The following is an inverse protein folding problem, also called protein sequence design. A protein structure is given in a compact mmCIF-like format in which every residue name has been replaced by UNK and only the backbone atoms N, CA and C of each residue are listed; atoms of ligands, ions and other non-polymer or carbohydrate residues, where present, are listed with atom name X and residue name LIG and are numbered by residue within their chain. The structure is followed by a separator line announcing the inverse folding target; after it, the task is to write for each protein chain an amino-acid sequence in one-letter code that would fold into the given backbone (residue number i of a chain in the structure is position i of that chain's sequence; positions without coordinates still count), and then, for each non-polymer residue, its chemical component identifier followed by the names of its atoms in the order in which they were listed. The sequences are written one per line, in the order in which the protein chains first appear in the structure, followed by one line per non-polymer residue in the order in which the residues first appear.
data_IF_326661218143
#
_entry.id   IF_326661218143
#
_cell.length_a   1.000
_cell.length_b   1.000
_cell.length_c   1.000
_cell.angle_alpha   90.00
_cell.angle_beta   90.00
_cell.angle_gamma   90.00
#
_symmetry.space_group_name_H-M   'P 1'
#
loop_
_entity.id
_entity.type
_entity.pdbx_description
1 polymer ?
#
# COMPACT_ATOMS: atom_id res chain seq x y z
N UNK A 1 15.10 -33.40 -38.62
CA UNK A 1 15.05 -32.90 -37.07
C UNK A 1 13.67 -31.50 -37.44
N UNK A 2 12.96 -31.70 -36.47
CA UNK A 2 11.84 -30.62 -36.64
C UNK A 2 11.97 -29.69 -36.34
N UNK A 3 11.90 -28.44 -37.43
CA UNK A 3 12.13 -27.41 -37.49
C UNK A 3 11.10 -26.33 -36.48
N UNK A 4 11.25 -25.46 -35.68
CA UNK A 4 10.72 -24.54 -34.60
C UNK A 4 9.77 -23.60 -36.07
N UNK A 5 10.25 -23.00 -37.17
CA UNK A 5 9.58 -22.18 -37.82
C UNK A 5 8.72 -22.92 -38.85
N UNK A 6 8.50 -24.08 -38.83
CA UNK A 6 7.31 -25.05 -39.42
C UNK A 6 6.06 -25.22 -38.66
N UNK A 7 5.95 -24.75 -37.34
CA UNK A 7 4.91 -24.94 -36.62
C UNK A 7 4.17 -23.73 -37.67
N UNK A 8 2.96 -23.82 -37.15
CA UNK A 8 1.50 -22.68 -37.41
C UNK A 8 1.71 -21.95 -36.55
N UNK A 9 1.80 -20.69 -37.42
CA UNK A 9 1.91 -19.02 -36.69
C UNK A 9 1.26 -18.98 -35.00
N UNK A 10 0.08 -19.39 -35.09
CA UNK A 10 -0.73 -19.48 -33.69
C UNK A 10 -0.20 -20.27 -32.97
N UNK A 11 0.54 -21.37 -33.26
CA UNK A 11 1.26 -22.18 -32.33
C UNK A 11 2.64 -21.75 -31.55
N UNK A 12 3.18 -21.04 -32.46
CA UNK A 12 4.05 -19.96 -31.97
C UNK A 12 3.88 -18.72 -31.12
N UNK A 13 3.01 -18.23 -31.84
CA UNK A 13 2.25 -17.40 -30.66
C UNK A 13 1.93 -17.91 -29.20
N UNK A 14 1.37 -18.73 -29.47
CA UNK A 14 0.89 -19.49 -28.38
C UNK A 14 2.35 -19.64 -27.12
N UNK A 15 3.34 -20.34 -27.50
CA UNK A 15 4.63 -20.98 -27.21
C UNK A 15 5.67 -19.79 -26.85
N UNK A 16 5.40 -18.69 -27.76
CA UNK A 16 5.79 -17.62 -27.44
C UNK A 16 5.62 -16.36 -25.90
N UNK A 17 3.74 -16.57 -25.62
CA UNK A 17 3.06 -15.98 -24.55
C UNK A 17 3.30 -16.36 -23.03
N UNK A 18 4.03 -17.77 -23.44
CA UNK A 18 4.94 -18.33 -22.35
C UNK A 18 5.57 -17.85 -21.96
N UNK A 19 6.75 -16.66 -22.49
CA UNK A 19 7.97 -17.24 -22.38
C UNK A 19 7.55 -15.24 -21.66
N UNK A 20 8.76 -14.94 -20.99
CA UNK A 20 8.85 -13.46 -20.30
C UNK A 20 8.75 -12.40 -21.34
N UNK A 21 8.58 -11.12 -20.88
CA UNK A 21 8.55 -10.09 -21.92
C UNK A 21 10.33 -9.80 -22.75
N UNK A 22 11.39 -10.22 -21.34
CA UNK A 22 12.64 -9.74 -21.96
C UNK A 22 13.09 -10.96 -23.07
N UNK A 23 12.46 -12.44 -22.98
CA UNK A 23 12.94 -13.48 -23.72
C UNK A 23 12.02 -13.02 -24.91
N UNK A 24 11.02 -12.15 -25.28
CA UNK A 24 10.04 -12.28 -26.28
C UNK A 24 10.70 -11.46 -26.74
N UNK A 25 11.83 -9.92 -26.46
CA UNK A 25 12.24 -9.37 -27.15
C UNK A 25 13.14 -9.65 -27.63
N UNK A 26 14.41 -10.90 -26.61
CA UNK A 26 15.52 -11.97 -27.29
C UNK A 26 15.12 -12.34 -28.46
N UNK A 27 14.01 -12.97 -28.38
CA UNK A 27 13.57 -13.45 -29.94
C UNK A 27 13.34 -12.64 -30.83
N UNK A 28 12.73 -11.58 -30.61
CA UNK A 28 12.91 -10.67 -32.11
C UNK A 28 13.91 -10.08 -32.67
N UNK A 29 15.10 -10.61 -32.40
CA UNK A 29 16.74 -10.37 -32.33
C UNK A 29 17.32 -11.48 -32.71
N UNK A 30 16.31 -12.72 -33.12
CA UNK A 30 17.51 -13.85 -33.34
C UNK A 30 16.81 -14.16 -34.87
N UNK A 31 15.36 -13.44 -35.23
CA UNK A 31 14.90 -14.32 -36.27
C UNK A 31 14.25 -13.11 -37.19
N UNK A 32 14.02 -12.78 -38.56
CA UNK A 32 13.18 -11.86 -39.11
C UNK A 32 12.17 -12.74 -39.00
N UNK A 33 11.65 -14.23 -38.91
CA UNK A 33 10.32 -14.43 -38.99
C UNK A 33 9.66 -14.14 -37.73
N UNK A 34 10.60 -14.70 -36.61
CA UNK A 34 10.03 -14.41 -35.42
C UNK A 34 9.67 -12.82 -35.06
N UNK A 35 10.84 -12.08 -35.48
CA UNK A 35 10.00 -10.66 -35.69
C UNK A 35 8.89 -10.41 -36.64
N UNK A 36 8.85 -10.60 -37.50
CA UNK A 36 7.67 -10.33 -37.75
C UNK A 36 6.25 -10.94 -37.24
N UNK A 37 6.31 -12.38 -36.73
CA UNK A 37 5.25 -13.20 -35.57
C UNK A 37 5.14 -11.88 -34.87
N UNK A 38 6.03 -11.68 -33.89
CA UNK A 38 5.69 -10.66 -32.66
C UNK A 38 4.71 -9.68 -33.11
N UNK A 39 5.73 -9.13 -34.26
CA UNK A 39 5.13 -7.68 -34.66
C UNK A 39 3.64 -8.00 -35.07
N UNK A 40 3.20 -8.74 -35.52
CA UNK A 40 1.72 -9.07 -36.09
C UNK A 40 0.78 -9.74 -34.89
N UNK A 41 1.46 -10.36 -33.78
CA UNK A 41 0.31 -11.00 -32.70
C UNK A 41 0.36 -9.76 -31.82
N UNK A 42 -1.08 -9.66 -31.79
CA UNK A 42 -1.84 -8.29 -30.67
C UNK A 42 -1.70 -8.75 -29.17
N UNK A 43 -1.64 -10.34 -28.97
CA UNK A 43 -1.07 -10.96 -27.59
C UNK A 43 -0.22 -10.54 -27.24
N UNK A 44 0.93 -10.50 -28.04
CA UNK A 44 2.46 -10.47 -28.00
C UNK A 44 2.82 -8.60 -28.03
N UNK A 45 2.31 -8.08 -28.17
CA UNK A 45 2.52 -6.63 -28.17
C UNK A 45 2.02 -6.75 -26.99
N UNK A 46 0.51 -6.93 -26.31
CA UNK A 46 0.12 -6.35 -25.42
C UNK A 46 1.26 -6.35 -24.32
N UNK A 47 1.27 -8.17 -24.12
CA UNK A 47 2.28 -8.80 -22.95
C UNK A 47 3.90 -7.16 -23.24
N UNK A 48 3.95 -6.89 -24.21
CA UNK A 48 5.22 -5.91 -24.67
C UNK A 48 5.54 -4.56 -23.82
N UNK A 49 3.99 -4.21 -24.00
CA UNK A 49 3.44 -3.08 -23.69
C UNK A 49 3.47 -2.86 -22.49
N UNK A 50 2.70 -3.90 -21.75
CA UNK A 50 2.72 -3.91 -20.10
C UNK A 50 3.90 -3.57 -19.62
N UNK A 51 4.89 -4.58 -19.89
CA UNK A 51 6.45 -4.67 -19.30
C UNK A 51 6.94 -3.42 -19.69
N UNK A 52 6.87 -2.30 -20.94
CA UNK A 52 7.80 -1.42 -20.76
C UNK A 52 7.37 0.08 -19.58
N UNK A 53 6.04 -0.29 -19.07
CA UNK A 53 5.25 0.38 -18.20
C UNK A 53 5.27 -0.11 -16.54
N UNK A 54 5.87 -0.73 -16.92
CA UNK A 54 5.63 -1.80 -15.44
C UNK A 54 4.66 -2.57 -14.96
N UNK A 55 4.62 -2.65 -15.83
CA UNK A 55 2.46 -3.45 -15.66
C UNK A 55 2.84 -5.16 -16.23
N UNK A 56 1.86 -5.92 -15.64
CA UNK A 56 1.53 -7.14 -15.44
C UNK A 56 0.18 -7.48 -15.62
N UNK A 57 -0.14 -8.59 -16.62
CA UNK A 57 -1.52 -9.21 -16.79
C UNK A 57 -2.35 -9.51 -15.32
N UNK A 58 -3.83 -8.87 -15.45
CA UNK A 58 -4.35 -8.91 -14.42
C UNK A 58 -4.77 -10.33 -14.09
N UNK A 59 -5.64 -10.48 -12.72
CA UNK A 59 -5.49 -11.68 -12.08
C UNK A 59 -7.09 -11.64 -13.26
N UNK A 60 -7.97 -10.70 -12.81
CA UNK A 60 -9.18 -10.17 -13.81
C UNK A 60 -9.25 -9.53 -14.73
N UNK A 61 -8.97 -10.19 -16.30
CA UNK A 61 -8.77 -9.26 -17.19
C UNK A 61 -10.32 -9.17 -17.24
N UNK A 62 -10.73 -7.68 -18.23
CA UNK A 62 -11.33 -7.07 -18.58
C UNK A 62 -11.89 -7.78 -20.33
N UNK A 63 -12.54 -8.90 -20.06
CA UNK A 63 -13.16 -8.96 -21.30
C UNK A 63 -13.81 -8.77 -22.43
N UNK A 64 -14.60 -7.87 -21.64
CA UNK A 64 -15.42 -6.76 -22.33
C UNK A 64 -14.94 -5.56 -23.41
N UNK A 65 -13.40 -5.42 -22.96
CA UNK A 65 -12.88 -4.71 -24.34
C UNK A 65 -11.74 -5.63 -24.81
N UNK A 66 -11.75 -5.36 -25.93
CA UNK A 66 -11.22 -6.31 -27.21
C UNK A 66 -9.61 -5.84 -26.84
N UNK A 67 -8.98 -7.07 -27.23
CA UNK A 67 -7.09 -6.51 -27.17
C UNK A 67 -6.69 -5.72 -27.61
N UNK A 68 -7.30 -5.38 -28.96
CA UNK A 68 -6.13 -4.23 -29.72
C UNK A 68 -6.76 -2.92 -28.77
N UNK A 69 -8.12 -2.86 -28.22
CA UNK A 69 -8.30 -1.72 -27.08
C UNK A 69 -7.32 -1.88 -26.37
N UNK A 70 -7.26 -2.64 -25.38
CA UNK A 70 -6.12 -2.58 -24.58
C UNK A 70 -4.72 -2.36 -24.85
N UNK A 71 -4.01 -2.54 -25.87
CA UNK A 71 -2.63 -2.12 -26.23
C UNK A 71 -3.29 -1.03 -26.77
N UNK A 72 -3.86 -0.32 -27.65
CA UNK A 72 -4.21 1.34 -28.05
C UNK A 72 -3.85 2.15 -26.20
N UNK A 73 -4.91 1.76 -25.44
CA UNK A 73 -4.80 2.41 -24.22
C UNK A 73 -3.44 2.41 -23.08
N UNK A 74 -2.92 1.11 -23.19
CA UNK A 74 -1.63 1.14 -23.13
C UNK A 74 -0.04 1.70 -23.61
N UNK A 75 -0.55 2.04 -24.97
CA UNK A 75 0.47 3.38 -26.15
C UNK A 75 0.08 4.87 -25.72
N UNK A 76 -1.38 4.57 -26.03
CA UNK A 76 -1.37 6.22 -25.38
C UNK A 76 -0.89 6.99 -24.14
N UNK A 77 -0.69 5.56 -22.87
CA UNK A 77 0.02 6.02 -21.71
C UNK A 77 1.21 6.16 -21.83
N UNK A 78 1.91 5.36 -22.18
CA UNK A 78 3.24 5.32 -22.92
C UNK A 78 3.57 6.38 -23.91
N UNK A 79 3.13 7.34 -24.74
CA UNK A 79 3.24 8.60 -25.34
C UNK A 79 3.06 9.87 -24.52
N UNK A 80 2.11 9.54 -23.42
CA UNK A 80 1.95 10.37 -22.45
C UNK A 80 2.72 10.87 -21.67
N UNK A 81 3.20 9.71 -20.85
CA UNK A 81 4.68 9.90 -19.98
C UNK A 81 5.76 9.80 -20.90
N UNK A 82 6.15 9.42 -22.01
CA UNK A 82 7.22 10.11 -22.87
C UNK A 82 7.06 11.58 -23.06
N UNK A 83 6.17 12.05 -23.49
CA UNK A 83 6.12 13.62 -24.09
C UNK A 83 5.86 14.38 -22.44
N UNK A 84 7.10 14.86 -22.15
CA UNK A 84 7.24 15.52 -21.03
C UNK A 84 6.91 17.20 -21.01
N UNK A 85 6.56 17.52 -22.14
CA UNK A 85 6.00 19.03 -22.97
C UNK A 85 4.86 18.64 -22.73
N UNK A 86 3.95 17.62 -22.43
CA UNK A 86 2.80 17.54 -22.33
C UNK A 86 1.79 17.56 -20.64
N UNK A 87 2.65 18.32 -19.84
CA UNK A 87 2.25 17.99 -18.73
C UNK A 87 0.53 19.05 -18.53
N UNK A 88 0.39 19.84 -19.93
CA UNK A 88 -0.96 19.88 -19.83
C UNK A 88 -1.70 18.99 -20.42
N UNK A 89 -1.70 17.87 -19.14
CA UNK A 89 -2.81 16.57 -18.78
C UNK A 89 -4.01 17.23 -18.76
N UNK A 90 -5.12 17.11 -19.81
CA UNK A 90 -6.42 17.52 -19.61
C UNK A 90 -6.82 17.16 -18.05
N UNK A 91 -6.16 17.65 -17.00
CA UNK A 91 -6.50 17.29 -15.76
C UNK A 91 -8.11 17.70 -15.25
N UNK A 92 -9.01 16.62 -15.95
CA UNK A 92 -10.33 16.75 -15.56
C UNK A 92 -10.26 17.26 -13.75
N UNK A 93 -10.54 18.73 -13.71
CA UNK A 93 -10.70 19.07 -12.96
C UNK A 93 -12.51 19.00 -12.18
N UNK A 94 -12.36 18.15 -11.11
CA UNK A 94 -13.69 18.12 -10.44
C UNK A 94 -14.10 18.98 -9.45
N UNK A 95 -14.58 19.71 -9.68
CA UNK A 95 -15.26 20.67 -8.60
C UNK A 95 -15.65 20.21 -7.60
N UNK A 96 -15.18 19.60 -6.52
CA UNK A 96 -15.91 19.20 -5.18
C UNK A 96 -16.85 20.51 -4.75
N UNK A 97 -18.27 20.34 -4.69
CA UNK A 97 -18.88 21.36 -3.90
C UNK A 97 -19.39 20.94 -2.64
N UNK A 98 -18.99 21.27 -1.52
CA UNK A 98 -19.12 21.61 -0.23
C UNK A 98 -20.07 22.69 0.41
N UNK A 99 -21.34 21.88 1.48
CA UNK A 99 -22.45 22.65 1.66
C UNK A 99 -21.57 23.70 3.35
N UNK A 100 -20.44 23.17 4.10
CA UNK A 100 -20.17 23.43 5.25
C UNK A 100 -18.01 23.66 4.59
N UNK A 101 -17.85 24.71 5.10
CA UNK A 101 -16.20 25.15 5.46
C UNK A 101 -15.14 24.37 6.01
N UNK A 102 -15.69 23.45 6.65
CA UNK A 102 -14.33 22.71 8.03
C UNK A 102 -14.01 21.67 7.33
N UNK A 103 -12.71 21.28 7.71
CA UNK A 103 -11.61 20.29 7.14
C UNK A 103 -12.37 18.91 7.94
N UNK A 104 -12.43 18.45 6.07
CA UNK A 104 -13.01 17.05 6.27
C UNK A 104 -12.35 15.83 6.60
N UNK A 105 -12.75 14.71 6.78
CA UNK A 105 -11.61 13.61 6.95
C UNK A 105 -11.74 13.22 5.88
N UNK A 106 -10.72 13.55 4.71
CA UNK A 106 -10.72 12.75 3.24
C UNK A 106 -9.81 11.56 2.83
N UNK A 107 -10.01 10.65 2.68
CA UNK A 107 -9.46 9.29 2.36
C UNK A 107 -9.41 9.08 0.72
N UNK A 108 -8.30 8.67 0.20
CA UNK A 108 -8.08 8.18 -1.09
C UNK A 108 -7.71 6.86 -1.11
N UNK A 109 -8.45 6.08 -1.74
CA UNK A 109 -8.44 4.23 -2.07
C UNK A 109 -9.10 4.03 -3.57
N UNK A 110 -7.70 3.58 -4.40
CA UNK A 110 -7.76 2.93 -5.51
C UNK A 110 -9.05 3.25 -6.47
N UNK A 111 -8.67 5.08 -6.73
CA UNK A 111 -9.72 5.52 -7.54
C UNK A 111 -11.01 6.45 -6.81
N UNK A 112 -10.79 5.78 -5.55
CA UNK A 112 -12.73 6.64 -4.68
C UNK A 112 -11.76 7.18 -3.78
N UNK A 113 -12.35 8.75 -3.84
CA UNK A 113 -12.21 9.47 -2.47
C UNK A 113 -13.11 9.42 -1.77
N UNK A 114 -13.58 9.14 -0.32
CA UNK A 114 -14.49 9.18 0.70
C UNK A 114 -14.10 10.33 1.37
N UNK A 115 -15.05 11.25 2.10
CA UNK A 115 -15.39 12.67 2.43
C UNK A 115 -16.21 12.55 3.55
N UNK A 116 -15.53 12.67 5.31
CA UNK A 116 -16.62 12.26 5.80
C UNK A 116 -17.00 13.62 6.68
N UNK A 117 -18.04 13.75 6.79
CA UNK A 117 -18.28 15.06 7.88
C UNK A 117 -17.41 15.38 8.63
N UNK A 118 -17.42 17.20 9.04
CA UNK A 118 -16.76 17.17 9.35
C UNK A 118 -16.05 16.88 11.21
N UNK A 119 -14.78 16.81 11.54
CA UNK A 119 -14.07 16.58 12.48
C UNK A 119 -14.70 16.58 13.81
N UNK A 120 -15.03 17.93 14.30
CA UNK A 120 -16.12 18.27 15.53
C UNK A 120 -16.64 17.17 16.06
N UNK A 121 -17.45 16.52 15.41
CA UNK A 121 -18.48 15.79 15.25
C UNK A 121 -17.71 14.02 14.62
N UNK A 122 -18.14 12.75 15.41
CA UNK A 122 -18.18 11.39 14.98
C UNK A 122 -18.66 11.49 13.46
N UNK A 123 -18.33 10.59 13.08
CA UNK A 123 -18.48 10.86 11.27
C UNK A 123 -19.98 9.68 11.37
N UNK A 124 -21.06 10.59 10.76
CA UNK A 124 -22.26 9.52 10.13
C UNK A 124 -22.68 9.41 8.91
N UNK A 125 -21.75 9.95 7.90
CA UNK A 125 -21.99 10.39 6.65
C UNK A 125 -21.00 10.06 5.77
N UNK A 126 -20.34 9.65 4.48
CA UNK A 126 -19.66 9.63 4.05
C UNK A 126 -20.20 9.67 2.40
N UNK A 127 -19.13 10.98 1.99
CA UNK A 127 -19.43 11.39 0.39
C UNK A 127 -18.59 10.71 -0.68
N UNK A 128 -18.62 9.86 -1.30
CA UNK A 128 -18.27 8.97 -2.19
C UNK A 128 -17.61 9.39 -3.90
N UNK A 129 -16.75 9.57 -3.77
CA UNK A 129 -16.36 9.68 -5.31
C UNK A 129 -15.37 8.88 -5.77
N UNK A 130 -16.31 8.42 -7.07
CA UNK A 130 -15.44 7.43 -8.06
C UNK A 130 -14.47 7.97 -9.14
N UNK A 131 -13.30 8.28 -9.51
CA UNK A 131 -12.67 8.64 -10.65
C UNK A 131 -13.16 8.19 -11.73
N UNK A 132 -13.04 8.46 -13.14
CA UNK A 132 -13.24 7.16 -14.28
C UNK A 132 -11.86 6.90 -14.21
N UNK A 133 -11.62 5.85 -14.74
CA UNK A 133 -10.77 4.71 -14.85
C UNK A 133 -11.07 4.03 -16.14
N UNK A 134 -9.91 4.45 -17.49
CA UNK A 134 -9.77 3.38 -18.63
C UNK A 134 -9.46 1.90 -18.41
N UNK A 135 -8.47 1.64 -17.42
CA UNK A 135 -8.32 0.21 -16.65
C UNK A 135 -9.50 -0.27 -15.98
N UNK A 136 -10.18 0.25 -15.45
CA UNK A 136 -11.28 -0.98 -15.14
C UNK A 136 -12.37 -0.64 -15.57
N UNK A 137 -12.60 0.49 -16.91
CA UNK A 137 -13.85 0.82 -18.01
C UNK A 137 -14.96 1.50 -17.17
N UNK A 138 -14.59 2.11 -16.18
CA UNK A 138 -15.45 3.05 -15.17
C UNK A 138 -15.62 4.35 -15.79
N UNK A 139 -16.79 4.75 -15.57
CA UNK A 139 -17.02 6.64 -15.36
C UNK A 139 -17.20 6.99 -13.89
N UNK A 140 -16.77 8.66 -14.14
CA UNK A 140 -17.09 9.31 -12.86
C UNK A 140 -18.19 8.97 -12.16
N UNK A 141 -18.65 8.92 -10.88
CA UNK A 141 -19.49 8.67 -10.24
C UNK A 141 -19.54 9.19 -8.45
N UNK A 142 -20.52 9.76 -8.47
CA UNK A 142 -20.40 10.05 -6.96
C UNK A 142 -21.69 9.66 -6.27
N UNK A 143 -21.51 9.26 -4.95
CA UNK A 143 -22.88 8.75 -3.87
C UNK A 143 -22.71 9.16 -2.57
N UNK A 144 -23.85 9.07 -2.02
CA UNK A 144 -23.70 9.26 -0.47
C UNK A 144 -24.09 8.10 0.12
N UNK A 145 -23.33 7.62 1.29
CA UNK A 145 -23.82 6.85 2.31
C UNK A 145 -24.28 7.46 3.31
N UNK A 146 -25.74 8.20 3.17
CA UNK A 146 -26.44 8.66 4.44
C UNK A 146 -26.08 7.59 5.80
N UNK A 147 -26.62 8.59 6.94
CA UNK A 147 -26.83 7.48 8.19
C UNK A 147 -25.93 5.92 8.68
N UNK A 148 -24.82 6.11 8.56
CA UNK A 148 -23.89 5.04 9.25
C UNK A 148 -24.82 4.45 9.74
N UNK A 149 -25.44 4.44 10.21
CA UNK A 149 -26.25 4.33 11.68
C UNK A 149 -25.46 4.29 13.23
N UNK A 150 -24.06 4.40 12.94
CA UNK A 150 -23.47 4.97 14.47
C UNK A 150 -22.85 6.05 14.36
N UNK A 151 -22.54 6.46 15.41
CA UNK A 151 -21.09 7.66 15.77
C UNK A 151 -19.15 7.25 15.21
N UNK A 152 -18.63 7.42 13.97
CA UNK A 152 -17.30 6.69 13.63
C UNK A 152 -16.63 7.80 13.92
N UNK A 153 -15.51 7.45 14.81
CA UNK A 153 -14.14 8.11 15.03
C UNK A 153 -12.81 8.10 13.81
N UNK A 154 -13.28 6.89 13.08
CA UNK A 154 -11.94 6.79 12.00
C UNK A 154 -13.35 5.94 11.00
N UNK A 155 -12.32 5.58 9.71
CA UNK A 155 -13.02 4.82 8.44
C UNK A 155 -11.65 4.20 7.61
N UNK A 156 -11.82 3.02 7.36
CA UNK A 156 -10.98 2.45 5.85
C UNK A 156 -12.01 1.89 4.81
N UNK A 157 -11.82 1.68 3.67
CA UNK A 157 -12.05 1.52 3.12
C UNK A 157 -11.23 0.97 1.56
N UNK A 158 -12.14 -0.32 1.07
CA UNK A 158 -11.36 -0.90 -0.25
C UNK A 158 -12.09 -1.05 -1.26
N UNK A 159 -12.74 0.13 -2.09
CA UNK A 159 -13.14 -0.33 -3.50
C UNK A 159 -13.25 -1.55 -3.92
N UNK A 160 -12.00 -2.28 -3.89
CA UNK A 160 -11.77 -3.31 -5.13
C UNK A 160 -12.26 -4.84 -3.88
N UNK A 161 -12.52 -4.57 -2.95
CA UNK A 161 -13.03 -5.40 -1.92
C UNK A 161 -14.49 -5.33 -1.67
N UNK A 162 -15.11 -3.68 -2.13
CA UNK A 162 -16.39 -3.51 -1.63
C UNK A 162 -16.15 -3.61 -0.19
N UNK A 163 -15.27 -3.25 0.74
CA UNK A 163 -15.50 -3.31 2.06
C UNK A 163 -15.04 -1.62 2.57
N UNK A 164 -15.88 -1.70 3.71
CA UNK A 164 -16.08 -0.53 4.64
C UNK A 164 -16.14 -0.61 6.23
N UNK A 165 -14.64 0.17 7.15
CA UNK A 165 -14.88 -0.80 8.31
C UNK A 165 -14.63 0.57 8.64
N UNK A 166 -15.62 0.75 9.64
CA UNK A 166 -15.67 2.04 10.56
C UNK A 166 -15.75 1.55 11.90
N UNK A 167 -14.62 2.55 12.85
CA UNK A 167 -14.28 2.54 13.82
C UNK A 167 -15.23 3.39 14.95
N UNK A 168 -16.42 2.81 15.54
CA UNK A 168 -17.33 3.08 16.83
C UNK A 168 -16.49 4.43 17.52
N UNK A 169 -17.19 5.33 18.03
CA UNK A 169 -16.39 6.52 18.65
C UNK A 169 -17.35 6.16 20.16
N UNK A 170 -16.96 5.68 21.16
CA UNK A 170 -17.14 4.92 22.25
C UNK A 170 -16.93 6.08 23.25
N UNK A 171 -18.29 6.67 24.14
CA UNK A 171 -17.96 7.50 25.36
C UNK A 171 -16.94 7.07 26.26
N UNK A 172 -16.31 6.08 26.39
CA UNK A 172 -15.68 5.10 27.56
C UNK A 172 -14.39 5.35 26.94
N UNK A 173 -13.49 6.33 25.80
CA UNK A 173 -12.13 6.77 25.86
C UNK A 173 -11.72 7.40 26.35
N UNK A 174 -12.15 8.15 27.57
CA UNK A 174 -11.33 8.81 28.92
C UNK A 174 -11.60 8.06 29.80
N UNK A 175 -12.27 7.20 30.41
CA UNK A 175 -12.88 6.57 32.10
C UNK A 175 -12.37 5.40 31.61
N UNK A 176 -11.90 5.15 33.13
CA UNK A 176 -11.00 3.76 33.75
C UNK A 176 -10.70 2.89 32.89
N UNK A 177 -9.54 3.07 32.28
CA UNK A 177 -8.64 2.24 31.54
C UNK A 177 -9.10 1.05 30.93
N UNK A 178 -10.25 0.72 30.54
CA UNK A 178 -10.54 0.05 29.40
C UNK A 178 -11.39 0.07 28.36
N UNK A 179 -10.95 0.80 27.19
CA UNK A 179 -11.49 1.05 26.23
C UNK A 179 -11.91 -0.66 25.40
N UNK A 180 -13.28 -0.06 24.45
CA UNK A 180 -13.77 -1.13 23.99
C UNK A 180 -13.53 -0.37 22.57
N UNK A 181 -12.85 -1.06 21.19
CA UNK A 181 -12.62 -1.01 20.10
C UNK A 181 -13.94 -1.90 19.44
N UNK A 182 -15.02 -1.17 18.63
CA UNK A 182 -15.68 -1.95 18.03
C UNK A 182 -15.37 -1.36 15.91
N UNK A 183 -15.21 -2.18 15.36
CA UNK A 183 -15.32 -2.36 14.15
C UNK A 183 -16.11 -2.95 13.46
N UNK A 184 -16.96 -1.91 12.47
CA UNK A 184 -18.11 -2.35 11.92
C UNK A 184 -17.52 -2.80 10.06
N UNK A 185 -17.95 -3.76 9.86
CA UNK A 185 -17.55 -4.15 8.52
C UNK A 185 -18.94 -4.21 7.55
N UNK A 186 -18.48 -3.01 6.66
CA UNK A 186 -19.96 -2.91 6.11
C UNK A 186 -19.67 -2.89 4.37
N UNK A 187 -20.59 -2.93 3.57
CA UNK A 187 -20.35 -2.73 2.12
C UNK A 187 -20.12 -1.53 1.83
N UNK A 188 -18.82 -1.21 1.17
CA UNK A 188 -18.96 0.25 0.73
C UNK A 188 -20.23 0.40 -0.37
N UNK A 189 -20.41 -0.47 -1.35
CA UNK A 189 -21.23 0.02 -1.88
C UNK A 189 -22.96 0.05 -1.21
N UNK A 190 -23.10 -1.04 -0.22
CA UNK A 190 -24.50 -0.95 0.09
C UNK A 190 -24.51 0.22 1.44
N UNK A 191 -23.46 0.34 2.01
CA UNK A 191 -23.25 0.69 3.68
C UNK A 191 -23.90 -0.38 4.75
N UNK A 192 -24.23 -1.73 4.38
CA UNK A 192 -24.95 -3.23 4.82
C UNK A 192 -23.65 -3.95 5.38
N UNK A 193 -24.13 -4.53 6.13
CA UNK A 193 -23.14 -5.40 6.66
C UNK A 193 -22.72 -6.17 5.89
N UNK A 194 -21.19 -6.28 5.58
CA UNK A 194 -20.31 -6.82 4.34
C UNK A 194 -21.04 -8.43 4.13
N UNK A 195 -21.20 -8.39 3.14
CA UNK A 195 -21.66 -10.16 3.21
C UNK A 195 -20.23 -11.37 3.26
N UNK A 196 -19.05 -11.28 3.26
CA UNK A 196 -18.44 -11.74 3.70
C UNK A 196 -17.72 -11.73 5.02
N UNK A 197 -18.14 -10.90 5.82
CA UNK A 197 -17.68 -11.14 7.21
C UNK A 197 -18.96 -11.86 7.90
N UNK A 198 -18.56 -12.87 8.50
CA UNK A 198 -18.94 -14.01 8.76
C UNK A 198 -19.53 -13.24 11.05
N UNK A 199 -18.40 -11.91 11.33
CA UNK A 199 -18.98 -11.78 12.48
C UNK A 199 -18.86 -9.52 11.84
N UNK A 200 -20.46 -9.43 11.73
CA UNK A 200 -20.18 -7.69 11.20
C UNK A 200 -19.79 -7.04 12.44
N UNK A 201 -19.58 -6.78 13.47
CA UNK A 201 -18.66 -5.96 14.24
C UNK A 201 -18.04 -7.23 15.17
N UNK A 202 -16.46 -6.54 15.26
CA UNK A 202 -15.55 -7.02 16.10
C UNK A 202 -15.46 -6.33 17.15
N UNK A 203 -15.42 -6.50 18.16
CA UNK A 203 -15.68 -5.80 19.82
C UNK A 203 -14.00 -6.53 20.37
N UNK A 204 -13.44 -5.68 20.10
CA UNK A 204 -12.02 -6.23 21.37
C UNK A 204 -11.93 -4.98 22.52
N UNK A 205 -11.82 -5.35 23.84
CA UNK A 205 -11.26 -4.58 25.24
C UNK A 205 -9.60 -4.45 25.13
N UNK A 206 -9.40 -3.18 25.60
CA UNK A 206 -7.60 -2.49 25.77
C UNK A 206 -8.10 -1.54 26.34
N UNK A 207 -6.63 -1.39 27.14
CA UNK A 207 -6.21 -0.54 28.02
C UNK A 207 -5.78 0.50 27.07
N UNK A 208 -5.64 0.09 25.66
CA UNK A 208 -4.78 1.38 25.03
C UNK A 208 -5.55 2.80 23.77
N UNK A 209 -5.31 3.62 24.16
CA UNK A 209 -5.60 4.54 22.81
C UNK A 209 -5.08 4.23 21.55
N UNK A 210 -6.58 4.85 20.69
CA UNK A 210 -6.19 4.02 19.40
C UNK A 210 -5.27 5.43 18.78
N UNK A 211 -4.15 4.94 17.79
CA UNK A 211 -3.52 5.89 17.57
C UNK A 211 -4.59 6.34 16.37
N UNK A 212 -4.93 7.19 15.59
CA UNK A 212 -5.71 7.93 14.47
C UNK A 212 -4.64 7.96 13.17
N UNK A 213 -3.55 8.02 13.37
CA UNK A 213 -2.79 7.95 12.05
C UNK A 213 -3.06 6.97 10.70
N UNK A 214 -2.91 7.66 9.78
CA UNK A 214 -2.94 6.90 8.58
C UNK A 214 -2.58 5.34 8.52
N UNK A 215 -1.54 4.95 9.26
CA UNK A 215 -0.79 4.23 9.06
C UNK A 215 -1.24 2.93 10.21
N UNK A 216 -1.25 3.00 11.17
CA UNK A 216 -1.95 2.72 12.35
C UNK A 216 -3.19 1.75 12.02
N UNK A 217 -4.08 2.06 10.84
CA UNK A 217 -5.34 1.35 10.43
C UNK A 217 -5.65 1.09 9.18
N UNK A 218 -5.14 -0.13 8.62
CA UNK A 218 -4.94 -0.79 7.69
C UNK A 218 -5.87 -2.12 7.22
N UNK A 219 -6.64 -2.20 5.85
CA UNK A 219 -6.83 -3.46 5.35
C UNK A 219 -5.71 -3.64 4.13
N UNK A 220 -5.59 -5.47 4.19
CA UNK A 220 -4.40 -6.08 3.44
C UNK A 220 -5.27 -7.62 3.58
N UNK A 221 -5.91 -7.02 2.22
CA UNK A 221 -6.88 -8.86 1.56
C UNK A 221 -7.94 -8.58 2.48
N UNK A 222 -8.21 -10.30 3.38
CA UNK A 222 -8.72 -10.63 3.98
C UNK A 222 -8.16 -10.18 5.48
N UNK A 223 -7.06 -9.48 5.89
CA UNK A 223 -6.54 -8.85 7.25
C UNK A 223 -6.91 -7.84 7.37
N UNK A 224 -7.55 -7.32 8.65
CA UNK A 224 -7.02 -5.86 9.16
C UNK A 224 -6.39 -5.56 10.50
N UNK A 225 -5.73 -4.37 10.18
CA UNK A 225 -4.61 -4.35 11.12
C UNK A 225 -5.15 -3.02 11.66
N UNK A 226 -5.07 -3.18 13.40
CA UNK A 226 -4.92 -1.58 13.89
C UNK A 226 -4.06 -1.97 15.02
N UNK A 227 -3.42 -0.76 15.22
CA UNK A 227 -2.05 -0.39 16.22
C UNK A 227 -2.34 0.80 17.30
N UNK A 228 -2.36 0.54 18.51
CA UNK A 228 -2.81 1.58 19.95
C UNK A 228 -1.48 1.80 20.50
N UNK A 229 -1.51 2.84 20.68
CA UNK A 229 -0.81 3.54 22.23
C UNK A 229 -1.06 3.24 23.43
N UNK A 230 -0.18 2.80 24.58
CA UNK A 230 -0.17 2.10 25.10
C UNK A 230 -0.29 3.25 26.61
N UNK A 231 -1.00 3.23 27.60
CA UNK A 231 -1.16 4.31 28.54
C UNK A 231 -0.30 3.82 29.81
N UNK A 232 0.28 4.56 30.76
CA UNK A 232 0.58 5.36 30.51
C UNK A 232 1.41 5.41 29.15
N UNK A 233 2.09 6.57 28.21
CA UNK A 233 3.04 6.57 27.20
C UNK A 233 4.74 6.12 27.86
N UNK A 234 4.78 4.78 28.23
CA UNK A 234 5.82 4.21 28.10
C UNK A 234 6.94 3.82 27.32
N UNK A 235 7.82 3.59 26.72
CA UNK A 235 8.59 3.60 26.04
C UNK A 235 7.93 3.13 24.96
N UNK A 236 7.91 4.30 23.64
CA UNK A 236 7.24 4.85 22.45
C UNK A 236 7.25 2.85 21.65
N UNK A 237 5.70 2.33 22.35
CA UNK A 237 5.11 1.11 22.09
C UNK A 237 4.17 1.04 21.92
N UNK A 238 3.44 0.38 21.19
CA UNK A 238 2.64 0.66 20.49
C UNK A 238 1.59 -1.34 20.03
N UNK A 239 0.89 -1.42 21.06
CA UNK A 239 0.10 -2.61 20.52
C UNK A 239 -0.76 -2.68 18.89
N UNK A 240 0.14 -3.91 18.39
CA UNK A 240 -0.78 -4.36 17.34
C UNK A 240 -1.91 -5.30 17.13
N UNK A 241 -2.55 -5.13 16.71
CA UNK A 241 -3.79 -6.34 16.54
C UNK A 241 -3.98 -6.47 15.18
N UNK A 242 -4.00 -7.54 14.43
CA UNK A 242 -4.65 -7.87 13.34
C UNK A 242 -5.59 -9.29 13.24
N UNK A 243 -6.34 -8.95 12.51
CA UNK A 243 -8.25 -9.74 12.64
C UNK A 243 -7.89 -10.25 10.94
N UNK A 244 -8.47 -11.48 10.87
CA UNK A 244 -9.48 -11.92 9.94
C UNK A 244 -10.48 -11.57 9.82
N UNK A 245 -10.85 -10.36 8.88
CA UNK A 245 -12.39 -9.80 9.11
C UNK A 245 -13.34 -10.46 8.45
N UNK A 246 -12.86 -11.87 8.00
CA UNK A 246 -14.01 -12.06 7.05
C UNK A 246 -14.09 -13.92 7.98
N UNK A 247 -13.69 -14.47 8.79
CA UNK A 247 -13.80 -14.84 9.80
C UNK A 247 -13.73 -14.53 11.15
N UNK A 248 -13.91 -13.17 11.65
CA UNK A 248 -13.84 -12.43 12.88
C UNK A 248 -12.51 -13.35 14.01
N UNK A 249 -11.83 -14.14 13.60
CA UNK A 249 -10.66 -14.67 14.21
C UNK A 249 -9.36 -13.41 14.54
N UNK A 250 -8.66 -13.32 15.82
CA UNK A 250 -7.72 -12.96 16.27
C UNK A 250 -6.56 -13.68 15.29
N UNK A 251 -5.94 -12.88 14.34
CA UNK A 251 -4.57 -13.65 13.78
C UNK A 251 -3.47 -13.58 14.88
N UNK A 252 -3.12 -11.86 14.89
CA UNK A 252 -1.81 -11.67 16.29
C UNK A 252 -2.30 -10.63 17.01
N UNK A 253 -1.69 -10.75 17.92
CA UNK A 253 -1.74 -9.63 18.77
C UNK A 253 -0.19 -9.69 19.99
N UNK A 254 0.13 -8.38 19.53
CA UNK A 254 2.22 -8.17 20.00
C UNK A 254 1.69 -6.99 20.69
N UNK A 255 2.86 -6.56 21.51
CA UNK A 255 3.67 -4.87 21.58
C UNK A 255 4.77 -4.85 20.18
N UNK A 256 4.54 -3.72 19.72
CA UNK A 256 6.01 -3.77 18.83
C UNK A 256 6.05 -2.37 19.41
N UNK A 257 7.50 -1.98 19.32
CA UNK A 257 8.46 -1.04 19.59
C UNK A 257 8.78 0.37 18.57
N UNK A 258 7.25 0.31 17.71
CA UNK A 258 7.66 1.03 16.55
C UNK A 258 5.70 1.98 16.67
N UNK A 259 6.13 2.94 16.06
CA UNK A 259 5.02 3.86 16.12
C UNK A 259 4.24 3.49 14.39
N UNK A 260 4.57 2.98 13.73
CA UNK A 260 3.85 3.32 12.43
C UNK A 260 4.11 1.26 11.73
N UNK A 261 3.35 0.85 10.95
CA UNK A 261 3.62 -0.56 9.84
C UNK A 261 3.43 -0.44 8.95
N UNK A 262 3.44 -1.38 7.79
CA UNK A 262 3.29 -1.79 6.59
C UNK A 262 3.21 -3.21 6.15
N UNK A 263 2.62 -3.36 5.34
CA UNK A 263 2.66 -4.67 5.04
C UNK A 263 3.21 -4.62 3.63
N UNK A 264 3.97 -5.85 3.52
CA UNK A 264 5.11 -6.10 2.08
C UNK A 264 4.52 -7.03 1.44
N UNK A 265 4.15 -8.15 1.83
CA UNK A 265 2.97 -9.16 1.66
C UNK A 265 1.50 -9.31 2.11
N UNK A 266 1.26 -10.56 2.14
CA UNK A 266 -0.34 -10.87 2.47
C UNK A 266 0.04 -11.29 3.96
N UNK A 267 0.95 -11.79 4.45
CA UNK A 267 1.74 -12.08 5.53
C UNK A 267 2.73 -11.23 6.22
N UNK A 268 3.74 -10.20 5.91
CA UNK A 268 4.98 -10.04 5.92
C UNK A 268 4.49 -8.65 6.08
N UNK A 269 4.77 -7.83 7.51
CA UNK A 269 5.03 -6.64 7.45
C UNK A 269 6.55 -6.12 8.34
N UNK A 270 6.73 -4.78 8.26
CA UNK A 270 7.45 -4.00 8.61
C UNK A 270 7.10 -3.37 9.86
N UNK A 271 7.87 -2.90 11.09
CA UNK A 271 7.55 -1.64 12.11
C UNK A 271 8.94 -0.71 11.97
N UNK A 272 8.62 0.54 11.92
CA UNK A 272 9.55 1.09 12.43
C UNK A 272 10.10 1.50 13.53
N UNK A 273 11.12 1.43 14.26
CA UNK A 273 12.06 1.63 15.34
C UNK A 273 12.87 2.97 15.60
N UNK A 274 12.06 4.36 15.75
CA UNK A 274 12.81 5.49 15.86
C UNK A 274 13.79 5.57 17.28
N UNK A 275 14.38 6.46 16.75
CA UNK A 275 15.68 6.43 17.94
C UNK A 275 15.67 7.76 18.77
N UNK A 276 14.82 7.85 19.78
CA UNK A 276 15.10 8.87 21.00
C UNK A 276 16.57 9.12 21.62
N UNK A 277 17.22 10.25 21.59
CA UNK A 277 18.46 10.18 22.17
C UNK A 277 18.76 9.70 24.03
N UNK A 278 19.87 9.27 23.85
CA UNK A 278 20.50 8.31 24.75
C UNK A 278 21.30 7.54 25.02
N UNK A 279 20.92 6.79 23.49
CA UNK A 279 21.44 5.36 23.09
C UNK A 279 22.78 5.34 22.35
N UNK A 280 24.09 5.36 23.19
CA UNK A 280 25.14 5.32 22.33
C UNK A 280 25.62 4.65 20.77
N UNK A 281 24.60 4.68 19.95
CA UNK A 281 24.67 4.44 18.77
C UNK A 281 24.67 5.25 17.49
N UNK A 282 25.11 5.28 16.88
CA UNK A 282 25.24 6.08 15.61
C UNK A 282 24.23 6.10 14.61
N UNK A 283 23.27 4.71 14.81
CA UNK A 283 21.90 4.57 13.86
C UNK A 283 20.99 5.11 13.99
N UNK A 284 20.15 5.75 12.36
CA UNK A 284 19.34 6.54 12.65
C UNK A 284 17.68 5.88 13.39
N UNK A 285 17.67 4.27 13.02
CA UNK A 285 16.96 3.67 13.47
C UNK A 285 16.88 2.05 12.87
N UNK A 286 16.27 1.28 12.73
CA UNK A 286 15.90 0.13 12.35
C UNK A 286 14.31 0.07 11.49
N UNK A 287 13.90 -1.03 10.68
CA UNK A 287 13.02 -1.56 10.21
C UNK A 287 13.06 -3.09 11.07
N UNK A 288 11.95 -3.27 11.77
CA UNK A 288 11.84 -4.87 11.80
C UNK A 288 10.58 -5.57 11.14
N UNK A 289 11.36 -6.56 10.56
CA UNK A 289 10.24 -7.22 9.51
C UNK A 289 9.84 -8.76 10.48
N UNK A 290 8.51 -8.76 10.59
CA UNK A 290 7.37 -9.59 10.84
C UNK A 290 6.92 -10.52 10.07
N UNK A 291 6.39 -12.10 10.51
CA UNK A 291 5.92 -12.67 9.71
C UNK A 291 4.48 -13.22 10.48
N UNK A 292 3.54 -13.58 10.07
CA UNK A 292 2.18 -13.95 10.65
C UNK A 292 2.00 -15.48 9.81
N UNK A 293 2.92 -15.82 8.94
CA UNK A 293 2.75 -16.97 8.40
C UNK A 293 3.30 -18.28 9.41
N UNK A 294 2.78 -19.26 9.41
CA UNK A 294 2.48 -20.54 9.88
C UNK A 294 2.03 -20.20 12.00
N UNK A 295 1.90 -18.87 12.12
CA UNK A 295 1.84 -18.88 13.49
C UNK A 295 0.65 -19.66 14.02
N UNK A 296 0.20 -20.12 15.08
CA UNK A 296 -0.80 -19.90 15.92
C UNK A 296 -1.86 -18.68 16.02
N UNK A 297 -2.75 -18.74 15.22
CA UNK A 297 -3.75 -17.91 15.71
C UNK A 297 -4.49 -17.39 17.29
N UNK A 298 -3.75 -16.04 17.51
CA UNK A 298 -3.63 -15.08 18.73
C UNK A 298 -2.41 -14.86 19.17
N UNK A 299 -1.45 -15.93 18.36
CA UNK A 299 -0.05 -15.62 18.95
C UNK A 299 0.74 -14.31 18.13
N UNK A 300 1.93 -13.93 18.85
CA UNK A 300 2.41 -12.67 18.59
C UNK A 300 3.20 -13.13 17.18
N UNK A 301 2.85 -12.42 15.74
CA UNK A 301 3.83 -12.40 14.97
C UNK A 301 5.53 -12.73 15.30
N UNK A 302 6.24 -13.72 14.23
CA UNK A 302 7.29 -13.64 14.70
C UNK A 302 8.16 -12.61 13.89
N UNK A 303 9.22 -11.95 14.64
CA UNK A 303 9.95 -11.41 13.98
C UNK A 303 11.65 -11.79 13.30
N UNK A 304 11.46 -12.09 12.45
CA UNK A 304 12.35 -12.50 10.87
C UNK A 304 13.63 -11.72 10.83
N UNK A 305 13.44 -10.08 10.73
CA UNK A 305 14.50 -9.78 10.74
C UNK A 305 14.46 -8.42 11.04
N UNK A 306 15.79 -7.79 11.14
CA UNK A 306 16.13 -6.10 11.50
C UNK A 306 16.72 -5.53 10.33
N UNK A 307 16.39 -4.17 9.55
CA UNK A 307 17.13 -3.87 8.84
C UNK A 307 17.46 -2.45 9.18
N UNK A 308 18.69 -2.29 9.74
CA UNK A 308 19.56 -1.08 9.64
C UNK A 308 19.63 0.16 8.77
N UNK A 309 18.61 1.33 9.66
CA UNK A 309 18.69 2.25 8.67
C UNK A 309 20.41 3.05 8.53
N UNK A 310 20.81 4.08 7.78
CA UNK A 310 22.13 4.48 7.29
C UNK A 310 22.43 5.18 9.01
N UNK A 311 23.65 5.08 9.43
CA UNK A 311 24.35 6.17 10.84
C UNK A 311 24.27 7.35 10.55
N UNK A 312 23.75 7.89 11.46
CA UNK A 312 24.10 9.76 11.28
C UNK A 312 25.54 10.16 11.22
N UNK A 313 26.61 10.77 10.37
CA UNK A 313 27.44 11.05 10.36
C UNK A 313 28.28 12.12 11.42
N UNK A 314 27.15 12.97 11.97
CA UNK A 314 27.58 13.63 13.24
C UNK A 314 27.06 13.76 14.78
N UNK A 315 27.18 12.07 14.95
CA UNK A 315 26.97 12.05 16.48
C UNK A 315 25.26 11.26 16.28
N UNK A 316 25.25 11.70 17.93
CA UNK A 316 23.91 11.54 18.21
C UNK A 316 22.41 12.11 17.99
N UNK A 317 21.65 11.72 17.20
CA UNK A 317 20.36 12.40 16.52
C UNK A 317 19.37 11.34 17.51
N UNK A 318 18.18 12.36 16.84
CA UNK A 318 16.50 11.77 17.43
C UNK A 318 15.74 11.96 15.92
N UNK A 319 15.63 10.25 15.84
CA UNK A 319 14.64 10.42 14.62
C UNK A 319 13.27 9.86 14.40
N UNK A 320 12.33 10.54 13.84
CA UNK A 320 11.63 9.81 13.98
C UNK A 320 10.52 9.30 12.49
N UNK A 321 10.49 8.11 11.69
CA UNK A 321 10.57 6.77 10.67
C UNK A 321 8.87 6.87 10.95
N UNK A 322 7.89 6.89 9.66
CA UNK A 322 6.67 6.69 9.40
C UNK A 322 6.34 6.44 8.04
N UNK A 323 5.40 5.89 7.55
CA UNK A 323 5.40 4.96 6.04
C UNK A 323 4.41 5.60 5.86
N UNK A 324 4.31 6.14 4.63
CA UNK A 324 3.19 7.25 3.67
C UNK A 324 2.83 5.85 2.52
N UNK A 325 3.38 4.81 2.78
CA UNK A 325 2.66 3.84 1.57
C UNK A 325 1.74 3.86 1.22
N UNK A 326 0.71 3.38 0.23
CA UNK A 326 -0.69 2.79 0.38
C UNK A 326 -0.48 1.71 0.80
N UNK A 327 -1.64 0.34 1.23
CA UNK A 327 -1.59 -1.09 1.68
C UNK A 327 -1.52 -1.87 0.39
N UNK A 328 -0.62 -2.64 0.08
CA UNK A 328 -0.52 -3.32 -1.06
C UNK A 328 -1.47 -3.70 -1.61
N UNK A 329 -1.31 -4.25 -3.24
CA UNK A 329 -2.55 -4.33 -3.55
C UNK A 329 -3.74 -5.41 -3.69
N UNK A 330 -4.97 -5.53 -3.68
CA UNK A 330 -5.30 -6.62 -3.17
C UNK A 330 -5.49 -7.83 -4.33
N UNK A 331 -4.79 -8.69 -3.74
CA UNK A 331 -4.75 -9.90 -4.00
C UNK A 331 -6.29 -10.38 -4.31
N UNK A 332 -6.81 -11.31 -5.23
CA UNK A 332 -7.82 -12.37 -4.95
C UNK A 332 -8.27 -12.77 -3.48
N UNK A 333 -9.41 -12.97 -2.65
CA UNK A 333 -9.57 -13.10 -1.51
C UNK A 333 -9.62 -14.30 -1.48
N UNK A 334 -8.99 -15.18 -0.88
CA UNK A 334 -8.79 -16.17 -0.90
C UNK A 334 -8.71 -17.01 0.67
N UNK A 335 -10.07 -17.58 0.89
CA UNK A 335 -10.40 -17.99 2.56
C UNK A 335 -10.46 -19.17 2.69
N UNK A 336 -9.57 -20.00 3.12
CA UNK A 336 -9.60 -21.78 3.23
C UNK A 336 -9.19 -22.42 2.00
N UNK A 337 -8.53 -21.64 1.34
CA UNK A 337 -8.31 -22.45 -0.22
C UNK A 337 -9.11 -21.77 -1.42
N UNK A 338 -10.44 -21.22 -1.01
CA UNK A 338 -11.44 -21.23 -1.47
C UNK A 338 -11.69 -19.78 -2.38
N UNK A 339 -11.65 -19.07 -3.34
CA UNK A 339 -12.04 -17.86 -4.27
C UNK A 339 -13.43 -16.96 -3.84
N UNK A 340 -13.30 -15.98 -2.96
CA UNK A 340 -14.35 -15.57 -1.58
C UNK A 340 -14.70 -14.35 -2.83
N UNK A 341 -13.57 -13.40 -3.14
CA UNK A 341 -14.10 -12.37 -4.00
C UNK A 341 -12.91 -12.40 -5.06
N UNK A 342 -13.39 -12.06 -6.24
CA UNK A 342 -12.30 -11.84 -7.05
C UNK A 342 -11.79 -9.94 -6.86
N UNK A 343 -10.75 -9.92 -7.50
CA UNK A 343 -10.49 -8.50 -8.11
C UNK A 343 -11.08 -7.73 -9.06
N UNK A 344 -11.46 -6.59 -9.50
CA UNK A 344 -12.70 -5.76 -10.59
C UNK A 344 -11.83 -6.17 -11.75
N UNK A 345 -12.32 -6.33 -12.95
CA UNK A 345 -12.04 -6.63 -13.95
C UNK A 345 -11.54 -5.47 -14.58
N UNK A 346 -10.19 -5.59 -14.93
CA UNK A 346 -9.00 -4.64 -15.51
C UNK A 346 -8.19 -5.07 -17.03
N UNK A 347 -7.60 -3.73 -17.34
CA UNK A 347 -7.05 -4.07 -18.46
C UNK A 347 -5.47 -4.52 -18.21
N UNK A 348 -4.97 -4.18 -16.65
CA UNK A 348 -3.47 -4.77 -16.24
C UNK A 348 -3.77 -4.59 -14.86
N UNK A 349 -2.61 -5.40 -14.49
CA UNK A 349 -2.24 -4.88 -12.95
C UNK A 349 -0.72 -4.11 -12.58
N UNK A 350 -0.35 -3.50 -11.69
CA UNK A 350 1.03 -2.67 -11.47
C UNK A 350 1.50 -4.05 -10.79
N UNK A 351 3.05 -4.10 -11.44
CA UNK A 351 4.17 -5.32 -11.56
C UNK A 351 4.69 -4.86 -10.22
N UNK A 352 4.54 -6.62 -9.68
CA UNK A 352 5.71 -6.72 -8.53
C UNK A 352 6.88 -5.62 -7.95
N UNK A 353 7.40 -5.43 -8.89
CA UNK A 353 8.52 -4.63 -9.03
C UNK A 353 8.39 -2.82 -8.84
N UNK A 354 7.48 -2.66 -9.83
CA UNK A 354 6.77 -1.28 -9.53
C UNK A 354 6.34 -0.88 -8.57
N UNK A 355 5.90 -1.46 -7.60
CA UNK A 355 5.50 -0.83 -6.12
C UNK A 355 6.90 -0.24 -5.23
N UNK A 356 6.91 0.73 -4.32
CA UNK A 356 7.61 1.60 -3.65
C UNK A 356 7.33 1.45 -2.00
N UNK A 357 8.01 0.70 -1.12
CA UNK A 357 7.25 1.45 -0.07
C UNK A 357 7.85 2.80 0.27
N UNK A 358 7.48 3.99 0.25
CA UNK A 358 8.04 5.34 0.82
C UNK A 358 8.23 5.28 2.74
N UNK A 359 8.94 5.78 2.99
CA UNK A 359 9.59 5.82 4.40
C UNK A 359 9.71 7.32 4.56
N UNK A 360 8.72 7.78 5.40
CA UNK A 360 9.35 9.84 5.68
C UNK A 360 10.36 9.50 7.34
N UNK A 361 11.41 10.25 6.66
CA UNK A 361 12.34 9.94 7.82
C UNK A 361 12.88 11.39 8.36
N UNK A 362 12.55 11.94 9.60
CA UNK A 362 12.99 13.22 9.86
C UNK A 362 14.30 13.16 10.87
N UNK A 363 15.33 13.45 10.67
CA UNK A 363 16.14 13.39 11.65
C UNK A 363 16.82 14.80 12.63
N UNK A 364 16.54 15.11 13.22
CA UNK A 364 16.95 16.52 14.43
C UNK A 364 18.56 16.08 15.29
N UNK A 365 19.42 17.16 15.56
CA UNK A 365 20.65 17.23 15.67
C UNK A 365 20.63 17.83 17.10
N UNK A 366 21.30 16.90 17.61
CA UNK A 366 21.05 16.87 19.34
C UNK A 366 22.11 18.46 19.98
N UNK A 367 23.55 18.18 19.03
CA UNK A 367 24.06 19.04 19.97
C UNK A 367 25.01 20.51 18.88
N UNK A 368 24.54 20.81 18.13
CA UNK A 368 24.99 22.36 17.29
C UNK A 368 24.08 23.34 16.44
N UNK A 369 23.66 24.05 16.66
CA UNK A 369 23.05 25.39 16.25
C UNK A 369 21.65 25.31 15.12
N UNK A 370 21.17 26.42 15.07
CA UNK A 370 19.46 26.65 15.83
C UNK A 370 18.53 25.44 15.56
N UNK A 371 17.15 25.63 15.88
CA UNK A 371 16.27 24.25 16.32
C UNK A 371 16.20 24.14 14.59
N UNK A 372 15.87 24.12 13.72
CA UNK A 372 15.85 24.00 12.12
C UNK A 372 15.99 23.37 11.62
N UNK A 373 17.41 23.01 11.58
CA UNK A 373 18.43 22.34 10.91
C UNK A 373 18.27 20.80 10.82
N UNK A 374 16.72 20.13 10.71
CA UNK A 374 16.31 18.95 10.57
C UNK A 374 16.27 18.15 9.07
N UNK A 375 17.36 17.31 9.13
CA UNK A 375 17.37 16.24 7.39
C UNK A 375 15.97 16.04 7.91
N UNK A 376 15.45 16.12 6.38
CA UNK A 376 13.40 15.58 6.20
C UNK A 376 13.66 15.01 4.95
N UNK A 377 13.51 14.07 4.91
CA UNK A 377 13.32 13.14 3.37
C UNK A 377 12.78 12.08 2.94
N UNK A 378 12.49 11.68 2.11
CA UNK A 378 11.66 10.14 1.58
C UNK A 378 12.81 8.71 1.17
N UNK A 379 12.31 7.77 1.90
CA UNK A 379 13.11 7.13 1.13
C UNK A 379 12.06 6.29 0.43
N UNK A 380 12.57 5.64 -0.62
CA UNK A 380 11.50 4.52 -1.44
C UNK A 380 12.73 3.45 -1.61
N UNK A 381 11.97 2.09 -1.12
CA UNK A 381 12.69 0.92 -1.15
C UNK A 381 11.83 0.05 -1.81
N UNK A 382 12.19 -0.40 -2.49
CA UNK A 382 11.49 -1.52 -3.37
C UNK A 382 11.34 -2.36 -2.69
N UNK A 383 10.06 -3.37 -2.54
CA UNK A 383 9.67 -4.77 -1.91
C UNK A 383 10.73 -5.32 -2.27
N UNK A 384 11.20 -5.92 -3.41
CA UNK A 384 11.48 -6.72 -4.46
C UNK A 384 13.45 -7.11 -3.48
N UNK A 385 14.02 -5.19 -2.93
CA UNK A 385 14.86 -5.40 -2.24
C UNK A 385 14.82 -6.12 -1.14
N UNK A 386 14.11 -6.12 -0.23
CA UNK A 386 13.58 -7.07 0.89
C UNK A 386 13.46 -8.33 0.70
N UNK A 387 12.65 -8.72 -0.47
CA UNK A 387 12.41 -10.33 -0.49
C UNK A 387 13.44 -10.63 -0.77
N UNK A 388 14.73 -10.45 -1.55
CA UNK A 388 15.37 -11.16 -1.66
C UNK A 388 16.62 -11.45 -0.73
N UNK A 389 16.79 -10.19 0.49
CA UNK A 389 17.34 -11.16 1.33
C UNK A 389 16.69 -11.89 2.11
N UNK A 390 15.00 -11.50 2.38
CA UNK A 390 14.29 -13.00 3.19
C UNK A 390 14.42 -13.93 2.46
N UNK A 391 14.64 -14.29 1.42
CA UNK A 391 14.95 -15.46 0.02
C UNK A 391 16.54 -16.24 0.53
N UNK A 392 17.18 -15.48 0.78
CA UNK A 392 18.52 -15.16 0.44
C UNK A 392 18.89 -15.98 1.78
N UNK A 393 18.15 -15.41 3.56
CA UNK A 393 18.01 -16.06 4.16
C UNK A 393 17.34 -17.33 5.02
N UNK A 394 16.22 -17.50 3.86
CA UNK A 394 15.57 -18.73 4.10
C UNK A 394 16.04 -19.53 3.79
N UNK A 395 16.88 -19.29 2.41
CA UNK A 395 17.77 -20.50 1.98
C UNK A 395 19.56 -21.01 2.81
N UNK A 396 19.87 -19.88 3.94
CA UNK A 396 20.75 -20.29 4.64
C UNK A 396 20.54 -20.14 5.99
N UNK A 397 20.40 -21.20 6.65
CA UNK A 397 19.67 -21.54 8.15
C UNK A 397 20.52 -20.91 9.68
N UNK A 398 21.77 -21.34 9.11
CA UNK A 398 22.94 -21.54 9.86
C UNK A 398 23.25 -19.74 10.31
N UNK A 399 23.29 -18.80 10.15
CA UNK A 399 23.11 -17.44 9.94
C UNK A 399 22.23 -16.89 10.77
N UNK A 400 22.02 -16.96 12.06
CA UNK A 400 20.92 -16.23 13.01
C UNK A 400 20.93 -14.59 13.36
N UNK A 401 22.02 -13.96 12.24
CA UNK A 401 22.03 -12.23 12.45
C UNK A 401 20.86 -11.39 12.28
N UNK A 402 19.71 -11.51 13.06
CA UNK A 402 18.45 -10.75 13.19
C UNK A 402 18.46 -9.56 11.97
N UNK A 403 19.80 -9.12 12.30
CA UNK A 403 20.48 -7.30 11.56
C UNK A 403 21.20 -7.47 11.06
N UNK A 404 20.45 -6.66 9.80
CA UNK A 404 21.19 -6.43 8.61
C UNK A 404 21.57 -5.22 8.38
N UNK A 405 22.88 -4.69 8.10
CA UNK A 405 23.48 -3.97 7.84
C UNK A 405 23.08 -2.96 6.96
N UNK A 406 22.61 -1.33 6.73
CA UNK A 406 22.60 -0.86 5.86
C UNK A 406 22.89 -1.45 4.00
N UNK A 407 24.30 -1.53 4.08
CA UNK A 407 25.09 -1.61 3.16
C UNK A 407 24.49 -3.14 2.59
N UNK A 408 23.96 -4.08 3.14
CA UNK A 408 23.87 -5.49 2.90
C UNK A 408 22.25 -5.06 2.05
N UNK A 409 21.31 -4.17 2.67
CA UNK A 409 20.06 -4.43 1.82
C UNK A 409 19.33 -2.95 1.00
N UNK A 410 20.46 -1.92 1.13
CA UNK A 410 19.70 -0.61 0.67
C UNK A 410 20.07 -0.74 -0.79
N UNK A 411 20.57 -1.61 -1.61
CA UNK A 411 20.50 -1.74 -2.90
C UNK A 411 19.67 -1.28 -3.43
N UNK A 412 19.16 -0.20 -4.26
CA UNK A 412 18.16 0.01 -4.74
C UNK A 412 17.57 0.79 -4.65
N UNK A 413 17.49 1.10 -3.16
CA UNK A 413 17.08 2.25 -2.35
C UNK A 413 17.54 3.59 -2.74
N UNK A 414 16.01 4.88 -2.87
CA UNK A 414 16.52 5.59 -3.26
C UNK A 414 15.88 6.91 -2.16
N UNK A 415 16.95 8.01 -2.11
CA UNK A 415 16.51 9.23 -0.93
C UNK A 415 16.00 10.31 -1.94
N UNK A 416 14.73 10.82 -1.38
CA UNK A 416 14.35 12.48 -2.05
C UNK A 416 14.87 13.36 -0.44
N UNK A 417 15.68 14.20 -0.35
CA UNK A 417 15.48 15.05 0.16
C UNK A 417 13.89 16.23 0.20
N UNK A 418 13.27 16.32 1.39
CA UNK A 418 12.44 17.25 1.15
C UNK A 418 12.61 18.47 2.33
N UNK A 419 13.87 18.52 2.65
CA UNK A 419 14.37 19.62 3.70
C UNK A 419 14.05 21.23 2.87
N UNK A 420 13.07 22.13 3.49
CA UNK A 420 12.77 23.31 3.24
C UNK A 420 11.67 23.34 2.77
N UNK A 421 11.05 21.79 1.93
CA UNK A 421 9.76 22.07 1.08
C UNK A 421 8.63 21.82 2.23
N UNK A 422 7.74 22.57 1.72
CA UNK A 422 6.10 22.61 2.49
C UNK A 422 5.49 21.64 1.87
N UNK A 423 5.07 20.83 1.79
CA UNK A 423 4.25 19.88 0.77
C UNK A 423 3.34 19.20 2.23
N UNK A 424 1.95 18.75 1.62
CA UNK A 424 1.34 17.57 2.53
C UNK A 424 2.07 16.32 2.20
N UNK A 425 1.32 15.27 2.78
CA UNK A 425 1.57 13.53 2.50
C UNK A 425 1.80 13.26 1.01
N UNK A 426 3.30 13.08 1.19
CA UNK A 426 3.49 11.90 -0.40
C UNK A 426 2.96 11.14 -0.53
N UNK A 427 2.04 10.60 -1.45
CA UNK A 427 1.52 9.11 -1.70
C UNK A 427 2.20 8.61 -3.10
N UNK A 428 2.46 7.40 -2.39
CA UNK A 428 3.19 6.60 -3.60
C UNK A 428 2.24 5.56 -4.60
N UNK A 429 2.11 6.02 -5.41
CA UNK A 429 0.88 4.83 -6.45
C UNK A 429 2.16 4.08 -7.57
N UNK A 430 1.66 3.11 -7.27
CA UNK A 430 2.78 2.30 -8.77
C UNK A 430 3.97 2.95 -8.63
N UNK A 431 5.23 3.09 -9.89
CA UNK A 431 6.18 3.88 -10.00
C UNK A 431 5.98 5.17 -10.16
N UNK A 432 5.12 5.53 -9.43
CA UNK A 432 4.89 7.06 -9.35
C UNK A 432 4.44 7.64 -7.91
N UNK A 433 5.64 8.62 -8.01
CA UNK A 433 4.91 9.98 -6.61
C UNK A 433 3.94 10.86 -6.64
N UNK A 434 3.05 10.86 -5.95
CA UNK A 434 2.89 12.15 -5.91
C UNK A 434 2.98 12.59 -4.79
N UNK A 435 3.08 14.60 -5.25
CA UNK A 435 3.08 15.44 -3.67
C UNK A 435 1.64 15.98 -3.57
N UNK A 436 0.99 15.76 -2.73
CA UNK A 436 0.23 17.41 -2.47
C UNK A 436 0.20 18.27 -2.35
N UNK A 437 0.29 19.84 -3.04
CA UNK A 437 0.70 20.81 -2.30
C UNK A 437 -0.57 21.45 -1.98
N UNK A 438 -0.96 22.09 -1.16
CA UNK A 438 -2.29 22.60 -0.85
C UNK A 438 -1.53 24.40 -1.43
N UNK A 439 -1.53 25.00 -2.53
CA UNK A 439 -1.66 26.54 -3.08
C UNK A 439 -2.77 27.03 -2.66
N UNK A 440 -2.13 28.29 -1.23
CA UNK A 440 -2.69 29.04 -1.02
C UNK A 440 -2.86 30.14 -1.65
N UNK A 441 -3.78 30.42 -2.64
CA UNK A 441 -3.66 31.94 -3.81
C UNK A 441 -4.18 32.73 -2.12
N UNK A 442 -3.13 33.48 -2.67
CA UNK A 442 -2.64 35.06 -1.57
C UNK A 442 -3.97 35.85 -2.66
#
# INVERSE_FOLDING_TARGET
MPNFISLPTESIVCILSFLSPADIRTCKLLSHYLRATIQASIELQYLLELDSLGFVPPFNPLDSLPITRKVLALREKHLVTADQTQQNLGAHKYNLTFDEPLISDIRYSRGVLAMGSPFIDAIQQLQLYRLASRNKNTEHSSSVLSDLGIKASDYRFDPDLDILVLLESTAAQFDDGNHEIRLHFRSLSTGLAHPLASIPIIIHNTSDIIIYDEAGFQIVGHLLAIMCQKQPPAKDSSNMYIWDWTTGELVTSMTISGMDFVFISKDTFLTTISRRAWSNFDTIGYLEVYTIADITRGSTAERIASLQLPSSLNGSCHSRCYFTTPPPLPTPLITHGLLKAMTPKRIYEIGPDSHYLSLHIRVNKIETLPPWVSADGLLFIPPSAIQRILDDRLASPLQLVRSIPWEDWARGVSWLNMTGMNFGPCRVFSNRAALLSQDHDN
#
